data_IF_749089662158
#
_entry.id   IF_749089662158
#
_cell.length_a   1.000
_cell.length_b   1.000
_cell.length_c   1.000
_cell.angle_alpha   90.00
_cell.angle_beta   90.00
_cell.angle_gamma   90.00
#
_symmetry.space_group_name_H-M   'P 1'
#
loop_
_entity.id
_entity.type
_entity.pdbx_description
1 polymer ?
#
# COMPACT_ATOMS: atom_id res chain seq x y z
N UNK A 1 50.48 30.98 -36.20
CA UNK A 1 50.31 29.19 -35.81
C UNK A 1 50.24 28.22 -34.75
N UNK A 2 49.30 28.81 -33.77
CA UNK A 2 49.87 27.72 -32.24
C UNK A 2 48.07 27.22 -32.64
N UNK A 3 48.52 26.09 -32.37
CA UNK A 3 46.89 24.77 -32.55
C UNK A 3 47.02 24.70 -30.85
N UNK A 4 46.08 24.70 -29.94
CA UNK A 4 45.75 24.13 -29.15
C UNK A 4 44.01 23.51 -28.90
N UNK A 5 44.44 22.15 -29.19
CA UNK A 5 42.63 21.19 -28.90
C UNK A 5 42.59 21.27 -28.47
N UNK A 6 41.47 21.83 -27.76
CA UNK A 6 40.85 20.81 -26.17
C UNK A 6 39.77 21.71 -26.38
N UNK A 7 38.74 21.30 -27.15
CA UNK A 7 36.95 21.46 -27.06
C UNK A 7 36.69 20.84 -25.91
N UNK A 8 36.40 21.74 -24.81
CA UNK A 8 35.39 21.04 -23.76
C UNK A 8 34.35 20.52 -23.96
N UNK A 9 33.88 18.94 -24.27
CA UNK A 9 33.31 18.10 -24.13
C UNK A 9 31.89 18.90 -23.60
N UNK A 10 30.35 19.14 -24.15
CA UNK A 10 29.48 19.71 -23.96
C UNK A 10 29.13 19.32 -22.67
N UNK A 11 29.48 19.95 -21.53
CA UNK A 11 28.59 19.62 -19.72
C UNK A 11 27.03 18.68 -19.77
N UNK A 12 26.51 17.90 -20.47
CA UNK A 12 25.47 17.23 -21.01
C UNK A 12 25.71 15.39 -20.80
N UNK A 13 26.65 15.37 -19.49
CA UNK A 13 26.25 13.74 -19.31
C UNK A 13 27.24 14.15 -17.98
N UNK A 14 26.39 14.62 -17.04
CA UNK A 14 26.38 14.63 -15.33
C UNK A 14 25.23 13.71 -15.43
N UNK A 15 24.99 12.80 -15.06
CA UNK A 15 23.68 12.02 -14.29
C UNK A 15 23.75 12.03 -12.90
N UNK A 16 23.32 13.46 -12.67
CA UNK A 16 23.22 14.01 -11.04
C UNK A 16 21.83 14.97 -11.28
N UNK A 17 21.01 14.40 -11.05
CA UNK A 17 19.35 15.58 -11.19
C UNK A 17 18.21 15.39 -10.33
N UNK A 18 18.78 14.00 -9.79
CA UNK A 18 17.25 13.00 -9.45
C UNK A 18 18.12 12.53 -8.49
N UNK A 19 17.54 12.53 -6.87
CA UNK A 19 18.47 11.48 -5.94
C UNK A 19 18.39 9.85 -6.29
N UNK A 20 19.40 8.97 -5.62
CA UNK A 20 19.32 7.70 -6.14
C UNK A 20 18.17 7.36 -6.42
N UNK A 21 17.71 7.04 -7.58
CA UNK A 21 16.70 5.74 -8.18
C UNK A 21 16.65 4.45 -7.22
N UNK A 22 15.77 4.44 -6.13
CA UNK A 22 15.96 2.94 -5.21
C UNK A 22 16.03 1.89 -6.12
N UNK A 23 16.99 1.28 -5.99
CA UNK A 23 16.86 0.20 -7.12
C UNK A 23 15.59 -0.71 -6.63
N UNK A 24 14.75 -0.89 -7.59
CA UNK A 24 13.33 -2.29 -7.15
C UNK A 24 14.42 -3.05 -6.34
N UNK A 25 13.61 -4.05 -5.21
CA UNK A 25 13.51 -5.23 -5.07
C UNK A 25 14.67 -5.50 -4.37
N UNK A 26 15.73 -4.09 -3.91
CA UNK A 26 16.63 -4.27 -2.91
C UNK A 26 16.23 -4.01 -1.65
N UNK A 27 17.31 -5.06 -0.99
CA UNK A 27 16.52 -5.38 0.51
C UNK A 27 16.15 -4.21 1.74
N UNK A 28 17.20 -3.13 1.26
CA UNK A 28 17.12 -1.60 2.37
C UNK A 28 15.64 -1.28 1.38
N UNK A 29 15.16 -1.06 0.09
CA UNK A 29 14.13 -0.58 -0.07
C UNK A 29 13.02 -1.27 0.52
N UNK A 30 12.88 -2.84 -0.13
CA UNK A 30 12.14 -3.55 0.67
C UNK A 30 11.53 -3.33 2.00
N UNK A 31 12.64 -3.28 2.88
CA UNK A 31 12.60 -3.12 4.66
C UNK A 31 11.75 -1.56 4.99
N UNK A 32 12.18 -0.37 3.85
CA UNK A 32 11.89 0.69 4.15
C UNK A 32 10.00 1.04 3.48
N UNK A 33 9.79 -0.04 2.71
CA UNK A 33 8.74 0.45 1.96
C UNK A 33 7.91 -0.60 2.99
N UNK A 34 8.40 -1.28 3.67
CA UNK A 34 7.59 -2.09 4.57
C UNK A 34 7.17 -1.82 5.49
N UNK A 35 8.17 -1.13 5.98
CA UNK A 35 7.96 -0.07 7.09
C UNK A 35 6.88 0.97 7.04
N UNK A 36 6.99 1.82 5.83
CA UNK A 36 5.74 2.80 5.34
C UNK A 36 4.59 2.17 5.11
N UNK A 37 4.66 0.83 4.34
CA UNK A 37 3.22 0.31 4.76
C UNK A 37 2.84 -0.35 5.79
N UNK A 38 3.62 -0.54 6.66
CA UNK A 38 3.15 -1.49 8.27
C UNK A 38 2.62 -0.11 8.86
N UNK A 39 3.44 1.06 8.68
CA UNK A 39 2.99 2.32 9.35
C UNK A 39 1.50 2.37 8.86
N UNK A 40 0.81 2.44 7.07
CA UNK A 40 0.10 2.58 7.01
C UNK A 40 -1.14 2.01 7.09
N UNK A 41 -1.00 0.71 7.23
CA UNK A 41 -1.97 -0.55 7.93
C UNK A 41 -2.23 -0.25 9.01
N UNK A 42 -1.36 -0.20 10.16
CA UNK A 42 -1.70 -0.47 10.89
C UNK A 42 -2.37 1.22 11.61
N UNK A 43 -2.22 2.34 10.96
CA UNK A 43 -2.86 3.55 10.98
C UNK A 43 -4.02 3.52 10.39
N UNK A 44 -4.24 2.72 9.41
CA UNK A 44 -5.88 2.53 8.68
C UNK A 44 -6.69 1.76 10.15
N UNK A 45 -6.11 1.02 10.53
CA UNK A 45 -6.44 -0.37 11.53
C UNK A 45 -6.94 1.22 13.05
N UNK A 46 -5.87 1.95 13.48
CA UNK A 46 -5.91 2.64 14.49
C UNK A 46 -6.88 3.64 14.43
N UNK A 47 -7.28 3.60 12.88
CA UNK A 47 -8.21 5.15 13.15
C UNK A 47 -9.40 4.90 13.31
N UNK A 48 -9.66 3.28 13.31
CA UNK A 48 -11.22 2.72 13.51
C UNK A 48 -11.19 2.66 15.16
N UNK A 49 -10.56 2.84 15.74
CA UNK A 49 -10.60 3.44 17.20
C UNK A 49 -10.66 4.93 17.74
N UNK A 50 -9.90 5.76 16.71
CA UNK A 50 -9.94 7.10 16.50
C UNK A 50 -11.32 7.68 16.30
N UNK A 51 -11.67 7.60 14.70
CA UNK A 51 -12.85 7.82 14.38
C UNK A 51 -13.42 6.53 13.98
N UNK A 52 -14.62 5.81 14.65
CA UNK A 52 -15.44 4.89 14.41
C UNK A 52 -16.75 4.84 13.35
N UNK A 53 -16.73 6.55 12.61
CA UNK A 53 -17.48 7.13 11.99
C UNK A 53 -17.46 6.58 10.03
N UNK A 54 -18.59 5.64 9.37
CA UNK A 54 -18.25 5.50 8.18
C UNK A 54 -18.21 6.75 7.40
N UNK A 55 -16.92 6.81 6.50
CA UNK A 55 -16.36 6.03 5.91
C UNK A 55 -14.75 5.56 6.59
N UNK A 56 -14.35 6.44 8.06
CA UNK A 56 -13.17 6.37 8.35
C UNK A 56 -12.75 5.30 9.00
N UNK A 57 -13.59 4.36 10.01
CA UNK A 57 -14.05 3.77 10.65
C UNK A 57 -14.04 2.02 9.43
N UNK A 58 -13.94 2.23 8.35
CA UNK A 58 -14.44 0.73 7.46
C UNK A 58 -13.51 0.24 7.41
N UNK A 59 -12.20 0.80 6.43
CA UNK A 59 -10.86 0.54 6.58
C UNK A 59 -10.28 -1.01 7.74
N UNK A 60 -10.55 0.04 8.82
CA UNK A 60 -9.94 -0.97 9.67
C UNK A 60 -11.00 -1.97 10.32
N UNK A 61 -11.94 -1.81 9.89
CA UNK A 61 -13.02 -3.11 10.37
C UNK A 61 -12.84 -4.13 9.19
N UNK A 62 -12.58 -3.73 7.91
CA UNK A 62 -12.22 -4.60 6.82
C UNK A 62 -11.09 -5.34 7.15
N UNK A 63 -9.82 -4.60 7.93
CA UNK A 63 -8.77 -5.82 8.59
C UNK A 63 -9.23 -6.49 9.54
N UNK A 64 -9.97 -6.23 10.33
CA UNK A 64 -10.72 -7.11 11.29
C UNK A 64 -11.90 -8.52 10.87
N UNK A 65 -12.28 -8.21 9.85
CA UNK A 65 -13.03 -9.29 9.11
C UNK A 65 -12.20 -10.04 8.10
N UNK A 66 -11.02 -9.50 7.41
CA UNK A 66 -10.40 -10.17 6.91
C UNK A 66 -9.27 -11.20 7.67
N UNK A 67 -9.20 -10.75 8.98
CA UNK A 67 -8.56 -11.51 9.92
C UNK A 67 -9.15 -12.50 10.14
N UNK A 68 -10.47 -12.35 10.54
CA UNK A 68 -11.61 -13.25 11.23
C UNK A 68 -11.41 -14.29 10.24
N UNK A 69 -11.88 -14.15 9.11
CA UNK A 69 -11.69 -14.75 7.64
C UNK A 69 -10.90 -16.07 7.46
N UNK A 70 -9.37 -15.23 7.66
CA UNK A 70 -8.37 -16.04 7.96
C UNK A 70 -8.22 -17.36 8.90
N UNK A 71 -8.40 -16.28 10.10
CA UNK A 71 -8.70 -17.57 11.45
C UNK A 71 -9.63 -18.80 11.28
N UNK A 72 -10.66 -18.46 10.51
CA UNK A 72 -11.96 -19.48 10.21
C UNK A 72 -11.14 -20.61 9.22
N UNK A 73 -10.16 -19.96 8.39
CA UNK A 73 -9.41 -21.11 7.55
C UNK A 73 -8.38 -21.95 8.24
N UNK A 74 -7.82 -21.13 9.22
CA UNK A 74 -6.84 -21.56 10.05
C UNK A 74 -6.88 -21.65 11.73
N UNK A 75 -8.07 -22.25 11.94
CA UNK A 75 -8.14 -22.30 13.55
C UNK A 75 -6.95 -22.20 14.32
N UNK A 76 -5.95 -23.54 13.75
CA UNK A 76 -4.88 -24.29 14.76
C UNK A 76 -4.34 -23.20 15.01
N UNK A 77 -3.70 -22.46 14.01
CA UNK A 77 -2.61 -21.29 13.76
C UNK A 77 -2.86 -20.10 15.27
N UNK A 78 -4.38 -19.56 15.25
CA UNK A 78 -4.21 -18.66 15.95
C UNK A 78 -4.61 -19.27 17.01
N UNK A 79 -5.03 -20.72 17.84
CA UNK A 79 -5.15 -21.17 18.81
C UNK A 79 -3.79 -21.23 19.40
N UNK A 80 -2.98 -21.90 18.48
CA UNK A 80 -1.01 -21.76 19.19
C UNK A 80 -0.68 -20.24 19.91
N UNK A 81 -0.49 -19.45 18.99
CA UNK A 81 0.01 -18.19 18.58
C UNK A 81 -0.81 -17.11 20.07
N UNK A 82 -1.86 -16.90 19.92
CA UNK A 82 -3.18 -16.54 20.37
C UNK A 82 -3.37 -15.00 19.66
N UNK A 83 -4.19 -14.98 19.57
CA UNK A 83 -5.14 -13.90 18.97
C UNK A 83 -4.59 -12.38 18.60
N UNK A 84 -4.03 -11.46 19.46
CA UNK A 84 -3.29 -10.64 19.52
C UNK A 84 -1.72 -10.43 18.35
N UNK A 85 -1.10 -11.37 18.80
CA UNK A 85 0.26 -11.83 18.19
C UNK A 85 0.19 -12.21 16.60
N UNK A 86 -1.21 -12.92 16.39
CA UNK A 86 -1.76 -13.42 15.04
C UNK A 86 -2.03 -12.21 14.45
N UNK A 87 -2.81 -11.22 14.98
CA UNK A 87 -3.65 -10.24 13.87
C UNK A 87 -2.28 -9.03 13.81
N UNK A 88 -0.84 -9.32 14.60
CA UNK A 88 -0.17 -8.54 14.29
C UNK A 88 0.74 -8.87 13.02
N UNK A 89 0.65 -10.09 13.50
CA UNK A 89 1.45 -10.78 11.83
C UNK A 89 0.45 -10.67 10.93
N UNK A 90 -0.32 -10.97 10.75
CA UNK A 90 -1.61 -11.02 9.69
C UNK A 90 -0.99 -9.03 9.00
N UNK A 91 -1.39 -8.10 9.50
CA UNK A 91 -0.62 -6.68 9.28
C UNK A 91 0.69 -6.84 8.86
N UNK A 92 1.50 -7.35 9.21
CA UNK A 92 2.97 -7.07 9.41
C UNK A 92 3.25 -7.80 7.44
N UNK A 93 2.03 -8.73 7.61
CA UNK A 93 2.13 -10.01 6.38
C UNK A 93 1.44 -8.61 4.96
N UNK A 94 0.50 -8.14 5.20
CA UNK A 94 -0.15 -7.32 4.32
C UNK A 94 0.71 -6.27 3.94
N UNK A 95 1.95 -5.72 5.06
CA UNK A 95 2.65 -4.92 4.81
C UNK A 95 3.61 -5.17 3.69
N UNK A 96 3.87 -6.67 4.08
CA UNK A 96 5.38 -7.45 3.06
C UNK A 96 4.49 -7.21 1.78
N UNK A 97 3.62 -7.60 1.78
CA UNK A 97 2.78 -7.56 0.46
C UNK A 97 2.26 -6.48 -0.53
N UNK A 98 2.47 -5.73 0.49
CA UNK A 98 2.46 -3.80 0.08
C UNK A 98 3.90 -3.60 -0.44
N UNK A 99 4.97 -3.78 0.02
CA UNK A 99 6.52 -3.41 0.00
C UNK A 99 6.77 -4.27 -1.22
N UNK A 100 6.20 -5.34 -1.63
CA UNK A 100 6.34 -5.91 -2.71
C UNK A 100 5.92 -5.59 -3.60
N UNK A 101 4.41 -5.28 -4.20
CA UNK A 101 3.78 -3.99 -5.05
C UNK A 101 4.10 -2.95 -5.17
N UNK A 102 4.80 -2.15 -4.23
CA UNK A 102 5.56 -0.48 -4.30
C UNK A 102 6.72 -1.21 -5.01
N UNK A 103 7.89 -2.47 -4.61
CA UNK A 103 9.01 -3.03 -5.94
C UNK A 103 8.22 -3.11 -7.01
N UNK A 104 7.29 -3.34 -7.37
CA UNK A 104 6.94 -3.75 -8.64
C UNK A 104 6.28 -2.52 -9.57
N UNK A 105 6.10 -1.85 -8.67
CA UNK A 105 5.35 -0.19 -9.03
C UNK A 105 6.63 0.55 -9.53
N UNK A 106 7.69 0.07 -8.77
CA UNK A 106 9.09 1.40 -8.94
C UNK A 106 9.66 0.70 -10.13
N UNK A 107 9.50 -0.59 -10.70
CA UNK A 107 10.13 -1.22 -12.13
C UNK A 107 9.93 -1.43 -12.99
N UNK A 108 8.33 -0.64 -13.07
CA UNK A 108 7.47 -0.11 -14.07
C UNK A 108 7.75 1.62 -13.86
N UNK A 109 8.62 2.17 -13.05
CA UNK A 109 9.15 3.59 -13.63
C UNK A 109 8.42 4.66 -12.12
N UNK A 110 7.48 3.90 -11.42
CA UNK A 110 7.16 4.52 -10.17
C UNK A 110 8.43 5.84 -9.55
N UNK A 111 8.40 6.66 -9.40
CA UNK A 111 9.59 7.63 -8.56
C UNK A 111 9.16 8.48 -7.37
N UNK A 112 7.64 8.67 -7.20
CA UNK A 112 7.31 9.05 -6.12
C UNK A 112 7.80 8.58 -4.25
N UNK A 113 8.82 8.33 -4.07
CA UNK A 113 9.93 8.17 -2.90
C UNK A 113 8.70 6.81 -1.76
N UNK A 114 8.17 8.25 -0.80
CA UNK A 114 7.44 7.21 0.10
C UNK A 114 5.71 6.80 -0.23
N UNK A 115 5.31 8.02 -1.37
CA UNK A 115 3.95 7.78 -1.59
C UNK A 115 3.89 6.62 -2.66
N UNK A 116 4.36 6.22 -3.10
CA UNK A 116 4.40 4.58 -3.54
C UNK A 116 4.14 3.69 -2.96
N UNK A 117 4.83 3.67 -1.34
CA UNK A 117 4.41 2.27 -0.66
C UNK A 117 3.26 2.68 -0.04
N UNK A 118 2.97 4.35 0.57
CA UNK A 118 1.96 4.27 1.00
C UNK A 118 0.46 3.87 0.23
N UNK A 119 0.42 3.98 -0.90
CA UNK A 119 -0.25 3.87 -2.54
C UNK A 119 -0.47 2.30 -2.30
N UNK A 120 0.73 2.00 -2.57
CA UNK A 120 0.43 0.53 -2.52
C UNK A 120 0.02 -0.17 -1.05
N UNK A 121 0.06 0.01 -0.17
CA UNK A 121 -0.41 -0.50 1.15
C UNK A 121 -1.85 -0.05 1.81
N UNK A 122 -2.67 1.44 0.90
CA UNK A 122 -3.93 1.41 0.70
C UNK A 122 -4.92 0.82 -0.40
N UNK A 123 -3.82 0.54 -1.56
CA UNK A 123 -4.57 -0.56 -2.43
C UNK A 123 -4.46 -2.01 -2.55
N UNK A 124 -3.90 -2.78 -1.26
CA UNK A 124 -3.84 -3.96 -0.49
C UNK A 124 -5.24 -3.94 0.07
N UNK A 125 -4.87 -2.78 0.85
CA UNK A 125 -6.46 -2.86 1.77
C UNK A 125 -7.71 -2.52 1.16
N UNK A 126 -7.59 -1.48 -0.10
CA UNK A 126 -9.17 -1.79 -1.22
C UNK A 126 -9.09 -3.21 -2.09
N UNK A 127 -7.91 -4.09 -2.23
CA UNK A 127 -8.45 -5.10 -2.92
C UNK A 127 -8.75 -6.20 -1.82
N UNK A 128 -8.37 -6.29 -0.34
CA UNK A 128 -9.16 -6.98 0.45
C UNK A 128 -10.44 -6.90 0.29
N UNK A 129 -10.50 -5.23 0.50
CA UNK A 129 -12.07 -4.78 1.08
C UNK A 129 -12.79 -5.22 -0.20
N UNK A 130 -12.64 -5.86 -1.51
CA UNK A 130 -13.43 -6.08 -2.57
C UNK A 130 -13.40 -7.44 -2.77
N UNK A 131 -12.25 -8.01 -2.55
CA UNK A 131 -12.24 -9.15 -2.29
C UNK A 131 -13.61 -10.02 -0.99
N UNK A 132 -13.28 -9.32 0.00
CA UNK A 132 -14.46 -9.35 1.16
C UNK A 132 -15.78 -8.94 1.00
N UNK A 133 -15.82 -8.14 -0.23
CA UNK A 133 -17.29 -7.60 -0.74
C UNK A 133 -17.93 -8.94 -1.59
N UNK A 134 -17.31 -9.59 -2.18
CA UNK A 134 -17.68 -10.22 -2.66
C UNK A 134 -18.10 -12.04 -2.26
N UNK A 135 -16.47 -11.74 -1.51
CA UNK A 135 -16.71 -13.58 -0.28
C UNK A 135 -17.43 -13.59 0.83
N UNK A 136 -17.81 -12.32 1.50
CA UNK A 136 -18.59 -12.11 2.34
C UNK A 136 -19.76 -11.61 2.68
N UNK A 137 -19.54 -9.94 2.17
CA UNK A 137 -20.94 -9.40 2.14
C UNK A 137 -21.93 -9.69 0.84
N UNK A 138 -21.54 -9.96 -0.28
CA UNK A 138 -22.28 -10.24 -1.40
C UNK A 138 -23.64 -11.80 -0.94
N UNK A 139 -22.59 -12.70 -0.14
CA UNK A 139 -23.60 -13.92 0.03
C UNK A 139 -24.64 -13.29 1.06
N UNK A 140 -24.38 -12.81 1.86
CA UNK A 140 -24.76 -12.63 2.98
C UNK A 140 -26.21 -11.68 3.13
N UNK A 141 -25.91 -10.55 2.41
CA UNK A 141 -26.45 -9.54 2.20
C UNK A 141 -28.24 -9.42 2.54
N UNK A 142 -28.82 -10.97 2.18
CA UNK A 142 -30.18 -11.21 2.51
C UNK A 142 -31.33 -10.16 2.28
N UNK A 143 -31.13 -9.43 1.14
CA UNK A 143 -31.92 -8.20 0.78
C UNK A 143 -31.67 -6.60 1.89
N UNK A 144 -30.59 -6.42 2.73
CA UNK A 144 -30.08 -5.34 3.10
C UNK A 144 -28.62 -5.28 2.59
N UNK A 145 -28.41 -4.37 1.31
CA UNK A 145 -27.17 -4.26 0.50
C UNK A 145 -26.60 -2.92 0.98
N UNK A 146 -26.99 -1.88 1.95
CA UNK A 146 -26.22 -1.30 2.82
C UNK A 146 -24.74 -1.52 3.06
N UNK A 147 -24.61 -2.33 3.61
CA UNK A 147 -23.23 -2.72 4.13
C UNK A 147 -22.48 -3.50 3.31
N UNK A 148 -22.87 -3.82 2.11
CA UNK A 148 -22.28 -4.49 0.74
C UNK A 148 -21.95 -3.20 -0.12
N UNK A 149 -22.35 -2.41 -0.36
CA UNK A 149 -22.51 -1.34 -1.02
C UNK A 149 -21.31 -0.55 0.15
N UNK A 150 -21.40 0.13 1.08
CA UNK A 150 -20.60 0.74 1.89
C UNK A 150 -19.03 -0.15 1.66
N UNK A 151 -19.06 -1.28 2.01
CA UNK A 151 -17.94 -1.55 1.43
C UNK A 151 -17.25 -1.57 0.87
N UNK A 152 -17.96 -2.18 -0.44
CA UNK A 152 -17.55 -2.23 -1.70
C UNK A 152 -17.04 -0.75 -2.41
N UNK A 153 -18.24 0.95 -1.78
CA UNK A 153 -17.55 2.11 -2.23
C UNK A 153 -16.47 2.18 -1.50
N UNK A 154 -15.82 1.84 -0.38
CA UNK A 154 -14.87 2.10 0.39
C UNK A 154 -13.70 1.44 0.16
N UNK A 155 -14.17 0.29 -0.84
CA UNK A 155 -12.89 -0.70 -1.33
C UNK A 155 -12.23 -0.18 -2.90
N UNK A 156 -13.10 0.58 -3.59
CA UNK A 156 -13.05 1.28 -4.86
C UNK A 156 -12.58 2.58 -4.04
N UNK A 157 -12.56 3.34 -2.99
CA UNK A 157 -12.05 4.32 -2.98
C UNK A 157 -10.83 4.47 -2.26
N UNK A 158 -10.77 3.40 -1.86
CA UNK A 158 -8.90 2.56 -1.16
C UNK A 158 -7.83 1.98 -2.35
N UNK A 159 -8.74 2.05 -3.52
CA UNK A 159 -7.64 1.91 -4.92
C UNK A 159 -7.67 2.74 -5.75
N UNK A 160 -8.37 3.71 -5.76
CA UNK A 160 -8.20 5.10 -6.50
C UNK A 160 -7.45 5.92 -5.54
N UNK A 161 -7.37 5.97 -4.20
CA UNK A 161 -6.64 6.83 -3.67
C UNK A 161 -5.08 5.88 -3.48
N UNK A 162 -5.19 4.47 -3.40
CA UNK A 162 -3.34 4.31 -3.69
C UNK A 162 -3.32 4.24 -4.76
N UNK A 163 -3.77 4.05 -5.56
CA UNK A 163 -3.27 4.54 -6.93
C UNK A 163 -2.98 5.95 -7.24
N UNK A 164 -3.72 6.89 -6.74
CA UNK A 164 -3.50 8.34 -7.18
C UNK A 164 -2.22 8.73 -5.89
N UNK A 165 -2.17 8.17 -5.14
CA UNK A 165 -1.07 8.33 -3.76
C UNK A 165 0.50 7.55 -4.66
N UNK A 166 0.73 6.62 -5.35
CA UNK A 166 1.74 5.64 -5.91
C UNK A 166 2.05 6.70 -7.28
N UNK A 167 1.34 7.31 -7.74
CA UNK A 167 0.93 7.98 -9.08
C UNK A 167 1.89 9.71 -9.09
N UNK A 168 0.97 10.11 -7.51
CA UNK A 168 1.78 11.87 -7.46
C UNK A 168 1.02 12.91 -8.04
N UNK A 169 0.53 13.44 -7.32
CA UNK A 169 0.32 15.03 -7.99
C UNK A 169 1.85 16.03 -7.29
N UNK A 170 3.02 15.27 -7.17
CA UNK A 170 4.00 15.85 -6.84
C UNK A 170 5.47 15.24 -7.68
N UNK A 171 4.79 15.56 -9.38
CA UNK A 171 5.61 15.73 -10.17
C UNK A 171 5.55 16.94 -10.28
N UNK A 172 6.53 17.91 -9.67
CA UNK A 172 6.96 19.17 -9.45
C UNK A 172 8.13 18.70 -10.55
N UNK A 173 7.93 18.82 -12.21
CA UNK A 173 9.21 19.57 -13.15
C UNK A 173 9.87 20.28 -12.32
N UNK A 174 11.21 19.77 -12.08
CA UNK A 174 12.24 21.11 -11.68
C UNK A 174 12.17 21.69 -12.71
N UNK A 175 11.80 22.99 -12.56
CA UNK A 175 11.82 24.38 -13.50
C UNK A 175 13.61 24.23 -14.11
#
# INVERSE_FOLDING_TARGET
>A
MRSDPSAEPPAADRPDATGPGRTPFAPRTLLFDGSVAAFVVTGLYALLYAVPLPPFGVPGYLLIVAFDRLESLFPSLVAWVGFDPAFAGFLAALAVVAAIGASWARSRGATAGRSVAAGAAVTVVGVVGGALSLAVFLPFAGGDYAPLLLVSATSVLLLFGGRYLAIGRFGRRPA
#
